data_IF_696823599777
#
_entry.id   IF_696823599777
#
_cell.length_a   1.000
_cell.length_b   1.000
_cell.length_c   1.000
_cell.angle_alpha   90.00
_cell.angle_beta   90.00
_cell.angle_gamma   90.00
#
_symmetry.space_group_name_H-M   'P 1'
#
loop_
_entity.id
_entity.type
_entity.pdbx_description
1 polymer ?
#
# COMPACT_ATOMS: atom_id res chain seq x y z
N UNK A 1 2.30 -10.87 3.39
CA UNK A 1 3.22 -10.65 4.62
C UNK A 1 4.13 -9.97 4.92
N UNK A 2 5.13 -9.66 4.20
CA UNK A 2 5.55 -8.41 5.06
C UNK A 2 5.26 -7.20 6.28
N UNK A 3 3.75 -7.01 6.21
CA UNK A 3 3.22 -6.16 6.95
C UNK A 3 3.02 -7.15 8.17
N UNK A 4 2.63 -8.33 8.51
CA UNK A 4 1.95 -9.36 9.28
C UNK A 4 3.74 -9.85 10.30
N UNK A 5 4.53 -9.89 9.13
CA UNK A 5 5.44 -9.93 10.10
C UNK A 5 6.31 -8.87 10.56
N UNK A 6 6.53 -7.79 10.18
CA UNK A 6 6.91 -6.53 10.37
C UNK A 6 6.15 -6.61 12.09
N UNK A 7 4.71 -6.82 12.12
CA UNK A 7 3.85 -6.44 13.28
C UNK A 7 4.51 -7.49 14.45
N UNK A 8 4.70 -8.86 13.97
CA UNK A 8 4.94 -9.52 14.96
C UNK A 8 6.55 -9.30 15.54
N UNK A 9 7.52 -8.83 14.55
CA UNK A 9 8.53 -8.26 15.11
C UNK A 9 8.38 -7.10 15.98
N UNK A 10 8.16 -5.94 15.70
CA UNK A 10 7.28 -5.42 16.92
C UNK A 10 6.97 -5.72 18.37
N UNK A 11 5.88 -6.96 18.27
CA UNK A 11 5.31 -7.33 19.09
C UNK A 11 6.28 -8.32 20.28
N UNK A 12 6.92 -8.82 19.36
CA UNK A 12 8.22 -9.48 20.15
C UNK A 12 9.43 -8.41 20.27
N UNK A 13 9.76 -7.22 20.25
CA UNK A 13 10.75 -6.46 19.99
C UNK A 13 10.77 -5.74 21.23
N UNK A 14 9.27 -4.95 21.62
CA UNK A 14 8.87 -4.51 22.62
C UNK A 14 8.54 -5.29 24.14
N UNK A 15 7.60 -6.41 23.62
CA UNK A 15 7.49 -7.22 24.59
C UNK A 15 5.91 -6.70 25.16
N UNK A 16 5.76 -6.71 26.41
CA UNK A 16 4.58 -6.06 26.97
C UNK A 16 4.19 -4.93 27.34
N UNK A 17 4.61 -4.03 26.94
CA UNK A 17 4.79 -2.53 27.16
C UNK A 17 3.72 -2.18 26.37
N UNK A 18 2.31 -1.67 27.29
CA UNK A 18 1.16 -1.39 26.50
C UNK A 18 1.56 0.01 25.88
N UNK A 19 2.33 1.09 27.03
CA UNK A 19 2.76 2.63 27.11
C UNK A 19 3.44 3.17 26.20
N UNK A 20 4.26 2.24 25.36
CA UNK A 20 5.36 2.47 24.72
C UNK A 20 4.21 1.86 23.22
N UNK A 21 3.32 0.96 23.35
CA UNK A 21 2.71 0.69 22.52
C UNK A 21 1.67 1.86 21.77
N UNK A 22 0.56 3.08 22.82
CA UNK A 22 -0.22 3.76 22.75
C UNK A 22 0.67 5.17 22.25
N UNK A 23 2.25 5.09 22.27
CA UNK A 23 2.67 6.14 22.06
C UNK A 23 2.94 5.95 20.35
N UNK A 24 3.49 4.89 19.93
CA UNK A 24 4.23 4.96 18.83
C UNK A 24 3.46 3.78 17.78
N UNK A 25 2.51 3.19 18.11
CA UNK A 25 1.65 1.90 17.36
C UNK A 25 0.94 2.41 16.21
N UNK A 26 0.28 3.69 16.27
CA UNK A 26 -0.55 4.28 14.90
C UNK A 26 1.08 4.42 14.12
N UNK A 27 2.39 4.99 14.31
CA UNK A 27 3.27 5.32 13.53
C UNK A 27 4.02 3.58 13.00
N UNK A 28 4.06 2.81 13.69
CA UNK A 28 4.37 1.76 13.15
C UNK A 28 3.10 0.57 12.43
N UNK A 29 2.37 1.07 12.31
CA UNK A 29 0.96 0.55 11.48
C UNK A 29 1.17 0.99 10.26
N UNK A 30 1.53 2.77 10.51
CA UNK A 30 1.42 3.47 8.90
C UNK A 30 3.04 2.58 8.48
N UNK A 31 3.74 3.02 8.98
CA UNK A 31 5.30 2.41 8.59
C UNK A 31 5.99 1.21 7.82
N UNK A 32 4.95 0.32 8.45
CA UNK A 32 4.54 -0.78 7.93
C UNK A 32 3.70 -1.33 6.47
N UNK A 33 2.61 -0.04 6.52
CA UNK A 33 1.70 -0.18 5.45
C UNK A 33 3.00 -0.35 4.30
N UNK A 34 3.80 1.63 4.30
CA UNK A 34 4.05 2.02 3.51
C UNK A 34 5.38 1.19 3.06
N UNK A 35 5.69 0.66 3.65
CA UNK A 35 6.99 -0.21 3.09
C UNK A 35 6.25 -1.69 2.18
N UNK A 36 5.75 -2.51 3.14
CA UNK A 36 4.79 -3.03 2.61
C UNK A 36 3.90 -2.75 0.75
N UNK A 37 3.83 -1.55 1.11
CA UNK A 37 3.04 -1.37 -0.22
C UNK A 37 3.99 -1.21 -1.35
N UNK A 38 5.38 0.18 -1.44
CA UNK A 38 6.59 -0.08 -1.68
C UNK A 38 6.59 -1.13 -2.40
N UNK A 39 7.64 -2.28 -2.00
CA UNK A 39 7.42 -3.63 -2.03
C UNK A 39 6.33 -4.57 -3.42
N UNK A 40 5.27 -3.95 -2.89
CA UNK A 40 4.33 -4.24 -4.44
C UNK A 40 4.15 -3.67 -5.54
N UNK A 41 4.77 -2.12 -5.49
CA UNK A 41 4.38 -1.52 -6.92
C UNK A 41 5.21 -1.00 -7.86
N UNK A 42 6.61 -1.74 -7.41
CA UNK A 42 7.63 -1.93 -8.72
C UNK A 42 7.70 -2.14 -9.54
N UNK A 43 6.09 -3.59 -9.50
CA UNK A 43 6.46 -4.02 -11.15
C UNK A 43 5.02 -3.65 -11.67
N UNK A 44 3.94 -2.62 -11.07
CA UNK A 44 2.89 -2.65 -11.44
C UNK A 44 2.21 -2.25 -12.46
N UNK A 45 3.15 -1.57 -13.91
CA UNK A 45 3.16 -1.32 -14.86
C UNK A 45 4.35 -2.14 -16.13
N UNK A 46 5.62 -2.61 -15.43
CA UNK A 46 6.00 -3.22 -16.09
C UNK A 46 5.77 -3.98 -16.48
N UNK A 47 4.65 -5.21 -16.11
CA UNK A 47 4.73 -6.87 -16.27
C UNK A 47 3.21 -6.00 -17.72
N UNK A 48 2.77 -5.47 -17.16
CA UNK A 48 1.51 -5.17 -18.50
C UNK A 48 2.39 -4.41 -19.72
N UNK A 49 3.08 -3.30 -19.65
CA UNK A 49 3.65 -2.91 -20.25
C UNK A 49 4.76 -3.99 -21.49
N UNK A 50 5.40 -5.12 -20.66
CA UNK A 50 5.86 -6.19 -21.22
C UNK A 50 5.24 -7.04 -22.33
N UNK A 51 3.72 -7.39 -21.18
CA UNK A 51 2.74 -8.73 -22.23
C UNK A 51 2.09 -7.63 -22.86
N UNK A 52 2.49 -5.90 -23.26
CA UNK A 52 1.81 -5.48 -24.47
C UNK A 52 0.53 -4.85 -24.50
N UNK A 53 -0.13 -4.95 -23.10
CA UNK A 53 -1.01 -4.83 -22.55
C UNK A 53 -2.27 -3.61 -22.49
N UNK A 54 -1.41 -2.84 -22.51
CA UNK A 54 -1.10 -1.27 -22.29
C UNK A 54 -1.41 -1.00 -24.13
N UNK A 55 -0.56 -0.97 -24.48
CA UNK A 55 -0.90 -1.22 -25.99
C UNK A 55 -2.44 -1.54 -26.85
N UNK A 56 -2.72 -2.82 -26.59
CA UNK A 56 -3.69 -2.65 -26.73
C UNK A 56 -4.62 -2.71 -26.30
N UNK A 57 -5.03 -1.68 -24.96
CA UNK A 57 -6.14 -1.39 -24.62
C UNK A 57 -6.30 0.26 -25.27
N UNK A 58 -4.85 0.72 -25.40
CA UNK A 58 -4.99 2.04 -26.47
C UNK A 58 -5.68 2.34 -28.33
N UNK A 59 -5.34 1.14 -28.48
CA UNK A 59 -6.24 0.52 -29.52
C UNK A 59 -7.12 0.12 -29.72
N UNK A 60 -7.83 -0.60 -28.46
CA UNK A 60 -9.23 -0.17 -28.61
C UNK A 60 -10.29 0.97 -28.33
N UNK A 61 -9.62 2.45 -27.94
CA UNK A 61 -9.58 3.62 -28.19
C UNK A 61 -10.15 4.16 -26.54
N UNK A 62 -9.11 3.40 -25.83
CA UNK A 62 -8.96 4.14 -24.46
C UNK A 62 -7.82 4.72 -24.16
N UNK A 63 -8.11 6.32 -23.86
CA UNK A 63 -6.81 7.00 -23.47
C UNK A 63 -5.88 6.27 -22.32
N UNK A 64 -4.84 6.88 -22.50
CA UNK A 64 -3.73 6.43 -21.45
C UNK A 64 -4.22 6.93 -20.04
N UNK A 65 -5.12 8.02 -19.80
CA UNK A 65 -5.24 8.88 -18.51
C UNK A 65 -6.35 7.86 -18.21
N UNK A 66 -7.24 7.27 -18.70
CA UNK A 66 -8.65 6.73 -18.28
C UNK A 66 -7.54 4.52 -17.92
N UNK A 67 -6.78 3.91 -19.26
CA UNK A 67 -6.09 3.35 -17.65
C UNK A 67 -5.72 3.28 -16.85
N UNK A 68 -4.61 4.23 -16.71
CA UNK A 68 -4.03 4.74 -15.65
C UNK A 68 -5.12 5.08 -14.15
N UNK A 69 -6.07 5.69 -14.32
CA UNK A 69 -7.17 5.90 -12.85
C UNK A 69 -7.71 4.33 -13.14
N UNK A 70 -8.52 3.68 -13.95
CA UNK A 70 -8.57 2.48 -13.65
C UNK A 70 -7.87 1.48 -13.01
N UNK A 71 -6.48 1.24 -13.16
CA UNK A 71 -5.50 1.09 -12.59
C UNK A 71 -5.58 0.90 -11.06
N UNK A 72 -5.45 2.47 -10.84
CA UNK A 72 -5.19 3.00 -9.45
C UNK A 72 -6.19 2.78 -8.90
N UNK A 73 -7.92 2.29 -9.06
CA UNK A 73 -8.76 2.20 -8.67
C UNK A 73 -9.01 0.61 -7.97
N UNK A 74 -8.40 -0.32 -9.13
CA UNK A 74 -8.00 -1.65 -8.88
C UNK A 74 -7.31 -2.37 -8.00
N UNK A 75 -5.96 -1.73 -8.24
CA UNK A 75 -5.19 -2.00 -7.05
C UNK A 75 -5.14 -1.47 -5.58
N UNK A 76 -5.52 0.03 -5.71
CA UNK A 76 -6.52 0.12 -4.17
C UNK A 76 -7.30 -0.83 -3.77
N UNK A 77 -8.28 -1.00 -4.56
CA UNK A 77 -9.48 -2.13 -3.76
C UNK A 77 -8.59 -3.40 -3.20
N UNK A 78 -7.89 -4.01 -4.23
CA UNK A 78 -7.31 -5.38 -3.76
C UNK A 78 -6.38 -4.95 -3.04
N UNK A 79 -5.55 -4.12 -3.13
CA UNK A 79 -4.09 -4.24 -1.96
C UNK A 79 -4.65 -3.80 -0.72
N UNK A 80 -5.59 -2.62 -0.27
CA UNK A 80 -5.72 -2.04 0.52
C UNK A 80 -6.93 -2.85 1.19
N UNK A 81 -7.68 -3.75 0.41
CA UNK A 81 -8.67 -4.41 1.22
C UNK A 81 -7.93 -5.58 2.56
N UNK A 82 -6.97 -6.09 1.95
CA UNK A 82 -6.56 -7.29 3.12
C UNK A 82 -5.73 -6.35 4.22
N UNK A 83 -5.42 -5.47 3.67
CA UNK A 83 -4.60 -4.22 4.90
C UNK A 83 -5.90 -3.44 5.95
N UNK A 84 -7.12 -3.49 5.57
CA UNK A 84 -8.18 -2.94 6.21
C UNK A 84 -8.48 -3.79 7.35
N UNK A 85 -8.55 -5.11 6.58
CA UNK A 85 -9.16 -6.34 7.68
C UNK A 85 -7.58 -6.81 8.60
N UNK A 86 -6.96 -6.52 8.11
CA UNK A 86 -5.31 -7.11 9.43
C UNK A 86 -5.60 -5.79 10.25
N UNK A 87 -5.77 -4.59 10.15
CA UNK A 87 -5.31 -3.47 10.86
C UNK A 87 -5.93 -3.41 12.15
N UNK A 88 -7.33 -3.72 12.50
CA UNK A 88 -7.86 -4.18 13.61
C UNK A 88 -7.08 -5.18 14.41
N UNK A 89 -6.88 -6.02 13.75
CA UNK A 89 -6.34 -7.33 14.23
C UNK A 89 -4.49 -7.19 14.85
N UNK A 90 -3.89 -6.26 14.27
CA UNK A 90 -2.75 -5.41 14.57
C UNK A 90 -2.77 -4.85 15.42
N UNK A 91 -4.11 -4.18 15.83
CA UNK A 91 -4.19 -2.84 16.82
C UNK A 91 -4.22 -3.35 18.41
N UNK A 92 -4.80 -4.96 18.10
CA UNK A 92 -5.72 -5.60 19.05
C UNK A 92 -4.11 -6.20 19.63
N UNK A 93 -3.33 -6.67 18.81
CA UNK A 93 -2.40 -7.57 19.00
C UNK A 93 -1.07 -6.44 19.56
N UNK A 94 -1.07 -5.21 19.04
CA UNK A 94 -0.53 -4.15 19.60
C UNK A 94 -0.77 -3.84 21.12
N UNK A 95 -2.22 -3.81 21.47
CA UNK A 95 -2.78 -3.52 22.80
C UNK A 95 -3.08 -1.89 22.73
N UNK A 96 -3.44 -1.30 21.59
CA UNK A 96 -3.92 -0.44 21.30
C UNK A 96 -5.34 0.34 21.81
N UNK A 97 -5.82 1.16 22.10
CA UNK A 97 -6.94 1.93 23.13
C UNK A 97 -7.93 1.75 21.83
N UNK A 98 -9.15 1.21 22.15
CA UNK A 98 -10.16 0.99 20.85
C UNK A 98 -10.43 2.32 20.29
N UNK A 99 -10.17 3.66 21.15
CA UNK A 99 -10.47 4.80 20.61
C UNK A 99 -10.01 5.37 19.24
N UNK A 100 -8.33 5.11 19.57
CA UNK A 100 -7.62 5.05 18.20
C UNK A 100 -7.78 4.00 17.10
N UNK A 101 -8.21 3.07 17.73
CA UNK A 101 -8.78 2.06 16.09
C UNK A 101 -9.50 2.82 15.46
N UNK A 102 -10.46 3.78 15.58
CA UNK A 102 -10.95 4.11 14.93
C UNK A 102 -10.78 5.39 14.17
N UNK A 103 -9.99 6.14 14.62
CA UNK A 103 -8.80 6.98 13.78
C UNK A 103 -7.59 6.29 12.85
N UNK A 104 -7.26 5.55 13.16
CA UNK A 104 -6.27 4.51 12.28
C UNK A 104 -7.08 4.00 11.05
N UNK A 105 -8.65 3.26 11.07
CA UNK A 105 -9.31 3.19 10.30
C UNK A 105 -9.54 4.29 9.15
N UNK A 106 -10.12 5.53 9.56
CA UNK A 106 -10.41 6.52 9.09
C UNK A 106 -8.89 7.32 8.53
N UNK A 107 -7.88 7.19 8.99
CA UNK A 107 -7.20 7.73 8.17
C UNK A 107 -6.15 7.11 6.85
N UNK A 108 -6.30 5.54 7.61
CA UNK A 108 -6.01 4.71 6.47
C UNK A 108 -6.72 4.43 5.24
N UNK A 109 -8.00 5.36 5.49
CA UNK A 109 -9.06 4.83 4.20
C UNK A 109 -8.92 6.16 3.33
N UNK A 110 -8.59 7.30 3.88
CA UNK A 110 -8.04 8.39 3.29
C UNK A 110 -6.66 8.31 2.73
N UNK A 111 -5.51 8.10 3.54
CA UNK A 111 -4.43 8.06 2.73
C UNK A 111 -4.05 7.04 2.13
N UNK A 112 -5.12 5.94 2.20
CA UNK A 112 -4.21 4.78 1.43
C UNK A 112 -4.36 5.16 -0.15
N UNK A 113 -5.54 5.83 -0.69
CA UNK A 113 -5.45 6.66 -2.05
C UNK A 113 -4.49 7.48 -2.27
N UNK A 114 -4.37 8.07 -1.41
CA UNK A 114 -2.93 8.95 -1.70
C UNK A 114 -1.85 8.26 -1.90
N UNK A 115 -1.60 7.45 -1.65
CA UNK A 115 -0.10 6.64 -1.56
C UNK A 115 -0.38 5.80 -2.64
N UNK A 116 -1.58 4.88 -3.03
CA UNK A 116 -1.27 4.28 -4.11
C UNK A 116 -1.41 5.19 -5.65
N UNK A 117 -1.61 6.40 -5.37
CA UNK A 117 -1.34 7.38 -6.74
C UNK A 117 -0.19 7.97 -6.65
N UNK A 118 0.51 8.26 -5.44
CA UNK A 118 2.00 8.72 -5.40
C UNK A 118 2.86 7.24 -5.96
N UNK A 119 2.53 6.29 -5.59
CA UNK A 119 3.37 4.64 -5.88
C UNK A 119 3.10 4.93 -8.00
N UNK A 120 1.66 4.83 -8.08
CA UNK A 120 1.85 4.86 -9.55
C UNK A 120 2.50 5.86 -10.29
N UNK A 121 2.57 7.27 -9.80
CA UNK A 121 3.78 8.03 -10.25
C UNK A 121 5.08 7.42 -10.25
N UNK A 122 5.78 6.90 -9.42
CA UNK A 122 6.66 6.38 -9.21
C UNK A 122 7.18 5.26 -10.07
N UNK A 123 5.76 4.29 -10.61
CA UNK A 123 5.69 3.46 -10.72
C UNK A 123 6.22 3.64 -12.63
N UNK A 124 5.29 4.64 -13.36
CA UNK A 124 5.21 5.66 -14.42
C UNK A 124 7.07 5.92 -14.86
N UNK A 125 7.52 6.30 -13.89
CA UNK A 125 8.97 7.14 -13.61
C UNK A 125 10.02 6.07 -14.42
N UNK A 126 9.74 4.97 -13.40
CA UNK A 126 10.97 3.68 -13.50
C UNK A 126 10.87 3.15 -15.44
N UNK A 127 9.03 2.91 -15.51
CA UNK A 127 8.98 2.61 -16.95
C UNK A 127 10.03 3.64 -17.83
N UNK A 128 9.49 4.98 -17.68
CA UNK A 128 10.44 5.68 -18.60
C UNK A 128 11.63 5.83 -18.59
N UNK A 129 12.32 5.75 -17.22
CA UNK A 129 13.40 5.25 -16.91
C UNK A 129 14.12 3.86 -17.36
N UNK A 130 13.36 2.52 -17.68
CA UNK A 130 13.95 1.65 -18.54
C UNK A 130 13.65 1.62 -19.83
N UNK A 131 12.58 2.85 -20.47
CA UNK A 131 12.86 3.22 -22.03
C UNK A 131 13.83 4.02 -22.21
N UNK A 132 14.11 5.03 -21.91
CA UNK A 132 15.52 5.50 -22.25
C UNK A 132 17.14 5.18 -22.17
N UNK A 133 17.37 3.61 -21.60
CA UNK A 133 18.09 3.03 -21.65
C UNK A 133 18.20 1.76 -22.32
N UNK A 134 16.91 1.57 -22.97
CA UNK A 134 16.81 0.35 -23.21
C UNK A 134 16.91 0.59 -25.49
#
# INVERSE_FOLDING_TARGET
>A
MFFLLGILIFVFSIGPNTEIFNQIGIGVIWTLILLSNNLSLRKFYQNDFNDGSIILLHMSGLSYELIVLIKIIIIWTFLQLPFFIIIPIAAILLNIELSNINLILISFLIGSPILTSIASISGSMNLLNNRNFA
#
